data_IF_111718467412
#
_entry.id   IF_111718467412
#
_cell.length_a   1.000
_cell.length_b   1.000
_cell.length_c   1.000
_cell.angle_alpha   90.00
_cell.angle_beta   90.00
_cell.angle_gamma   90.00
#
_symmetry.space_group_name_H-M   'P 1'
#
loop_
_entity.id
_entity.type
_entity.pdbx_description
1 polymer ?
#
# COMPACT_ATOMS: atom_id res chain seq x y z
N UNK A 1 0.59 21.12 14.56
CA UNK A 1 0.61 21.84 12.93
C UNK A 1 0.70 23.18 13.94
N UNK A 2 1.66 23.92 12.87
CA UNK A 2 2.14 25.66 13.20
C UNK A 2 2.19 26.09 12.02
N UNK A 3 1.14 26.85 11.32
CA UNK A 3 0.99 27.57 10.06
C UNK A 3 0.67 28.80 10.63
N UNK A 4 1.70 29.71 10.84
CA UNK A 4 2.17 31.35 10.66
C UNK A 4 0.94 31.86 9.53
N UNK A 5 0.68 32.87 9.88
CA UNK A 5 -0.26 34.05 8.44
C UNK A 5 -1.13 33.28 7.52
N UNK A 6 -1.85 32.69 8.07
CA UNK A 6 -2.34 31.33 6.94
C UNK A 6 -3.66 31.76 5.96
N UNK A 7 -4.05 33.22 6.48
CA UNK A 7 -5.02 33.90 5.91
C UNK A 7 -5.25 35.23 6.88
N UNK A 8 -5.62 36.27 6.50
CA UNK A 8 -6.09 37.69 7.14
C UNK A 8 -7.42 37.43 7.09
N UNK A 9 -8.07 38.29 8.20
CA UNK A 9 -9.63 38.30 8.47
C UNK A 9 -9.48 39.59 8.47
N UNK A 10 -10.46 40.45 7.72
CA UNK A 10 -11.05 41.59 8.13
C UNK A 10 -9.13 42.53 7.83
N UNK A 11 -8.29 42.10 7.53
CA UNK A 11 -6.84 42.76 7.55
C UNK A 11 -6.11 42.60 8.90
N UNK A 12 -6.19 41.38 9.45
CA UNK A 12 -5.94 40.99 10.68
C UNK A 12 -5.29 39.50 10.19
N UNK A 13 -3.88 39.39 10.25
CA UNK A 13 -3.39 38.03 10.11
C UNK A 13 -3.55 37.16 11.11
N UNK A 14 -3.87 35.97 10.64
CA UNK A 14 -4.54 34.76 11.22
C UNK A 14 -3.36 33.46 11.39
N UNK A 15 -3.31 33.16 12.17
CA UNK A 15 -2.61 31.78 12.32
C UNK A 15 -3.04 29.87 12.70
N UNK A 16 -2.97 29.25 12.07
CA UNK A 16 -3.10 27.64 12.32
C UNK A 16 -2.74 27.23 13.35
N UNK A 17 -2.63 27.58 14.85
CA UNK A 17 -1.76 26.36 15.99
C UNK A 17 -2.91 25.23 16.35
N UNK A 18 -2.11 23.84 16.12
CA UNK A 18 -3.31 22.74 16.25
C UNK A 18 -2.54 21.58 17.21
N UNK A 19 -2.58 21.19 18.13
CA UNK A 19 -1.94 20.07 18.36
C UNK A 19 -2.67 18.56 18.03
N UNK A 20 -2.20 17.86 17.07
CA UNK A 20 -2.26 16.68 16.40
C UNK A 20 -1.43 15.69 17.40
N UNK A 21 -2.65 14.72 17.55
CA UNK A 21 -1.61 13.54 18.44
C UNK A 21 -1.60 12.10 17.45
N UNK A 22 -1.04 11.40 17.53
CA UNK A 22 -1.41 10.16 16.69
C UNK A 22 -2.35 9.39 16.56
N UNK A 23 -2.81 9.27 17.81
CA UNK A 23 -4.20 8.61 17.95
C UNK A 23 -5.66 9.39 16.90
N UNK A 24 -5.50 10.58 17.50
CA UNK A 24 -6.32 11.50 16.60
C UNK A 24 -6.43 11.00 15.35
N UNK A 25 -5.37 11.24 14.66
CA UNK A 25 -4.80 10.88 12.98
C UNK A 25 -5.01 9.83 13.04
N UNK A 26 -4.82 8.52 13.66
CA UNK A 26 -5.00 7.35 13.14
C UNK A 26 -6.55 7.28 13.27
N UNK A 27 -7.55 7.89 14.41
CA UNK A 27 -8.40 8.01 13.85
C UNK A 27 -9.37 8.23 12.85
N UNK A 28 -8.60 9.33 12.46
CA UNK A 28 -9.08 9.95 11.32
C UNK A 28 -8.84 9.55 9.64
N UNK A 29 -7.97 8.79 10.03
CA UNK A 29 -7.92 7.81 8.96
C UNK A 29 -8.05 6.13 9.23
N UNK A 30 -8.99 6.00 10.07
CA UNK A 30 -8.65 4.21 10.14
C UNK A 30 -9.61 3.73 9.46
N UNK A 31 -10.84 4.25 8.65
CA UNK A 31 -12.13 3.35 7.38
C UNK A 31 -10.95 3.45 6.51
N UNK A 32 -10.00 4.05 6.00
CA UNK A 32 -8.94 4.09 4.77
C UNK A 32 -7.85 2.71 5.52
N UNK A 33 -7.36 2.56 6.67
CA UNK A 33 -6.59 1.60 7.31
C UNK A 33 -7.13 0.25 7.30
N UNK A 34 -8.71 0.49 7.79
CA UNK A 34 -9.50 -0.85 7.64
C UNK A 34 -9.55 -1.17 5.95
N UNK A 35 -9.90 -0.15 5.63
CA UNK A 35 -10.14 -0.70 3.49
C UNK A 35 -8.67 -1.68 2.83
N UNK A 36 -7.74 -1.44 3.34
CA UNK A 36 -6.90 -2.31 3.04
C UNK A 36 -6.51 -3.44 3.07
N UNK A 37 -7.32 -3.88 4.10
CA UNK A 37 -7.17 -5.14 4.35
C UNK A 37 -8.18 -6.27 3.67
N UNK A 38 -8.87 -5.41 2.75
CA UNK A 38 -10.07 -6.45 2.08
C UNK A 38 -9.46 -6.66 0.47
N UNK A 39 -8.82 -5.99 -0.27
CA UNK A 39 -8.00 -6.44 -1.03
C UNK A 39 -6.97 -7.87 -0.81
N UNK A 40 -6.40 -7.81 0.38
CA UNK A 40 -5.52 -9.09 1.01
C UNK A 40 -6.67 -10.26 1.30
N UNK A 41 -7.58 -10.14 1.54
CA UNK A 41 -8.30 -11.37 1.88
C UNK A 41 -8.61 -11.80 0.63
N UNK A 42 -9.32 -11.27 -0.40
CA UNK A 42 -10.04 -10.84 -1.80
C UNK A 42 -8.44 -12.00 -2.47
N UNK A 43 -7.27 -11.40 -2.35
CA UNK A 43 -6.00 -12.42 -3.02
C UNK A 43 -5.72 -13.54 -2.52
N UNK A 44 -5.61 -13.42 -1.15
CA UNK A 44 -5.66 -15.03 -0.34
C UNK A 44 -6.77 -15.71 -0.87
N UNK A 45 -7.71 -15.11 -1.18
CA UNK A 45 -8.86 -16.45 -1.66
C UNK A 45 -8.94 -16.43 -3.09
N UNK A 46 -8.38 -15.70 -3.96
CA UNK A 46 -8.00 -15.78 -5.40
C UNK A 46 -7.08 -16.48 -5.49
N UNK A 47 -5.76 -16.77 -4.73
CA UNK A 47 -4.78 -17.69 -4.58
C UNK A 47 -5.38 -19.36 -4.20
N UNK A 48 -6.04 -19.22 -3.42
CA UNK A 48 -6.51 -20.24 -2.70
C UNK A 48 -5.56 -20.55 -1.50
N UNK A 49 -5.32 -19.55 -0.92
CA UNK A 49 -3.97 -20.04 0.29
C UNK A 49 -4.95 -18.88 1.44
N UNK A 50 -4.12 -19.77 2.61
CA UNK A 50 -4.19 -19.12 3.96
C UNK A 50 -3.08 -18.57 4.43
N UNK A 51 -4.14 -17.37 5.30
CA UNK A 51 -2.99 -16.65 6.07
C UNK A 51 -1.29 -17.27 6.67
N UNK A 52 -1.22 -18.62 6.85
CA UNK A 52 -0.08 -19.30 7.45
C UNK A 52 0.94 -19.34 6.31
N UNK A 53 0.33 -20.11 5.25
CA UNK A 53 0.99 -20.28 3.48
C UNK A 53 1.97 -18.92 3.26
N UNK A 54 1.55 -17.86 4.31
CA UNK A 54 2.33 -16.10 3.72
C UNK A 54 3.67 -16.40 4.47
N UNK A 55 4.94 -16.83 3.90
CA UNK A 55 6.49 -17.22 4.66
C UNK A 55 6.40 -15.68 5.04
N UNK A 56 6.76 -14.33 4.16
CA UNK A 56 7.00 -13.50 4.44
C UNK A 56 6.14 -12.17 4.21
N UNK A 57 6.20 -11.15 4.79
CA UNK A 57 5.68 -9.52 4.70
C UNK A 57 6.46 -8.97 4.07
N UNK A 58 5.94 -8.09 2.81
CA UNK A 58 6.96 -7.28 2.35
C UNK A 58 5.84 -5.83 2.37
N UNK A 59 6.05 -4.87 3.23
CA UNK A 59 5.78 -3.33 2.80
C UNK A 59 6.88 -2.55 1.96
N UNK A 60 5.77 -1.98 0.78
CA UNK A 60 6.06 -1.03 0.19
C UNK A 60 5.49 0.34 -0.32
N UNK A 61 6.18 1.39 -0.30
CA UNK A 61 5.43 2.74 -0.50
C UNK A 61 5.39 3.34 0.71
N UNK A 62 5.93 4.97 0.82
CA UNK A 62 6.42 5.67 2.25
C UNK A 62 5.18 5.65 3.01
N UNK A 63 3.78 5.34 2.82
CA UNK A 63 2.49 5.31 3.41
C UNK A 63 2.53 3.82 4.76
N UNK A 64 3.39 2.93 4.20
CA UNK A 64 3.71 2.02 4.69
C UNK A 64 4.52 2.27 5.95
N UNK A 65 5.05 3.38 5.85
CA UNK A 65 5.43 3.68 7.20
C UNK A 65 4.90 4.30 8.53
N UNK A 66 3.57 4.70 8.24
CA UNK A 66 2.59 4.65 9.32
C UNK A 66 2.36 3.23 10.16
N UNK A 67 2.27 3.71 11.41
CA UNK A 67 2.33 2.91 12.25
C UNK A 67 1.42 1.76 12.60
N UNK A 68 0.26 2.62 12.67
CA UNK A 68 -0.96 1.69 12.43
C UNK A 68 -1.14 0.53 11.66
N UNK A 69 -0.54 1.12 10.04
CA UNK A 69 -0.63 -0.26 9.00
C UNK A 69 0.11 -1.18 9.22
N UNK A 70 1.10 -0.99 9.90
CA UNK A 70 2.28 -1.82 10.15
C UNK A 70 1.89 -2.92 10.99
N UNK A 71 1.02 -2.36 12.43
CA UNK A 71 0.63 -3.24 13.31
C UNK A 71 -0.63 -4.06 12.19
N UNK A 72 -1.61 -3.35 12.25
CA UNK A 72 -2.72 -4.28 11.38
C UNK A 72 -2.49 -5.07 10.43
N UNK A 73 -1.32 -4.98 9.81
CA UNK A 73 -0.83 -6.00 8.99
C UNK A 73 0.31 -7.05 9.23
N UNK A 74 0.37 -6.85 10.52
CA UNK A 74 0.89 -8.06 11.34
C UNK A 74 0.01 -8.22 12.07
N UNK A 75 -0.90 -7.38 12.51
CA UNK A 75 -2.17 -8.54 13.42
C UNK A 75 -2.88 -9.25 12.10
N UNK A 76 -3.01 -8.92 11.07
CA UNK A 76 -4.15 -10.08 9.92
C UNK A 76 -2.92 -10.97 9.64
N UNK A 77 -1.51 -11.08 9.05
CA UNK A 77 -1.15 -12.10 8.73
C UNK A 77 0.30 -12.92 9.63
N UNK A 78 -0.45 -12.35 11.09
CA UNK A 78 0.55 -12.96 12.05
C UNK A 78 1.87 -12.89 11.99
N UNK A 79 2.49 -12.02 11.43
CA UNK A 79 3.83 -11.72 11.10
C UNK A 79 4.28 -10.60 10.91
N UNK A 80 5.25 -10.19 11.47
CA UNK A 80 6.08 -8.93 11.65
C UNK A 80 7.01 -8.94 9.82
N UNK A 81 6.40 -7.71 9.32
CA UNK A 81 6.73 -7.47 8.20
C UNK A 81 8.43 -6.99 7.85
N UNK A 82 8.90 -7.57 6.92
CA UNK A 82 10.69 -7.64 6.75
C UNK A 82 10.35 -6.28 6.60
N UNK A 83 12.30 -6.28 6.86
CA UNK A 83 12.67 -4.44 6.95
C UNK A 83 14.12 -4.46 5.89
N UNK A 84 14.12 -5.76 5.11
CA UNK A 84 15.08 -6.33 3.88
C UNK A 84 15.44 -4.92 3.19
N UNK A 85 14.27 -4.86 2.83
CA UNK A 85 13.72 -3.48 1.82
C UNK A 85 13.94 -2.15 1.87
N UNK A 86 14.45 -1.69 0.94
CA UNK A 86 13.43 0.00 1.15
C UNK A 86 12.27 0.17 0.55
N UNK A 87 11.81 1.06 1.16
CA UNK A 87 10.12 0.84 0.54
C UNK A 87 9.68 1.51 -0.27
N UNK A 88 10.61 3.14 -0.16
CA UNK A 88 10.47 4.07 -1.28
C UNK A 88 10.93 3.84 -2.77
N UNK A 89 12.35 2.95 -2.12
CA UNK A 89 13.20 2.61 -4.07
C UNK A 89 12.98 1.00 -4.67
N UNK A 90 12.78 0.28 -3.98
CA UNK A 90 12.12 -1.32 -3.83
C UNK A 90 11.56 -0.83 -5.48
N UNK A 91 10.09 -0.37 -5.57
CA UNK A 91 9.74 -0.79 -6.95
C UNK A 91 10.88 -0.23 -8.34
N UNK A 92 11.68 0.82 -8.25
CA UNK A 92 12.19 0.97 -9.29
C UNK A 92 13.86 0.21 -9.11
N UNK A 93 14.40 -0.63 -8.43
CA UNK A 93 15.16 -1.36 -8.01
C UNK A 93 14.96 -2.50 -9.57
N UNK A 94 13.72 -3.08 -8.87
CA UNK A 94 12.95 -4.07 -9.31
C UNK A 94 12.95 -3.73 -10.98
N UNK A 95 12.19 -3.24 -11.42
CA UNK A 95 12.35 -2.27 -12.53
C UNK A 95 13.49 -2.04 -13.35
N UNK A 96 14.40 -1.96 -12.50
CA UNK A 96 16.23 -1.82 -13.53
C UNK A 96 16.68 -3.34 -13.36
N UNK A 97 16.53 -4.21 -12.33
CA UNK A 97 16.79 -5.71 -12.51
C UNK A 97 15.72 -6.21 -13.68
N UNK A 98 14.78 -6.18 -13.75
CA UNK A 98 13.59 -6.53 -15.34
C UNK A 98 14.27 -6.22 -16.68
N UNK A 99 14.96 -4.75 -16.23
CA UNK A 99 15.41 -4.27 -17.65
C UNK A 99 16.88 -5.26 -17.95
N UNK A 100 17.73 -5.40 -17.31
CA UNK A 100 18.58 -6.04 -17.05
C UNK A 100 18.41 -8.08 -17.03
N UNK A 101 17.00 -8.35 -17.16
CA UNK A 101 16.79 -9.46 -17.90
C UNK A 101 16.65 -9.34 -19.25
N UNK A 102 15.62 -8.57 -19.98
CA UNK A 102 15.31 -8.00 -21.10
C UNK A 102 16.90 -8.02 -22.20
N UNK A 103 17.84 -7.47 -21.47
CA UNK A 103 19.01 -7.16 -21.92
C UNK A 103 20.05 -8.53 -22.19
N UNK A 104 19.68 -9.36 -21.17
CA UNK A 104 20.10 -10.86 -20.99
C UNK A 104 21.45 -10.96 -19.89
N UNK A 105 21.54 -9.23 -19.82
CA UNK A 105 23.09 -9.13 -18.53
C UNK A 105 22.73 -9.90 -17.08
N UNK A 106 21.38 -10.29 -16.86
CA UNK A 106 20.94 -11.03 -15.77
C UNK A 106 20.40 -12.25 -16.08
N UNK A 107 20.58 -13.16 -15.98
CA UNK A 107 20.60 -14.58 -16.64
C UNK A 107 19.59 -15.00 -15.12
N UNK A 108 19.06 -16.39 -15.61
CA UNK A 108 18.15 -17.05 -14.44
C UNK A 108 17.21 -16.78 -14.06
N UNK A 109 16.57 -15.33 -14.09
CA UNK A 109 15.40 -15.37 -13.50
C UNK A 109 14.21 -15.32 -14.47
N UNK A 110 13.04 -16.12 -14.20
CA UNK A 110 11.80 -16.11 -14.91
C UNK A 110 10.85 -15.38 -14.21
N UNK A 111 9.58 -14.86 -14.96
CA UNK A 111 8.63 -13.71 -14.38
C UNK A 111 7.41 -14.27 -15.44
N UNK A 112 6.76 -14.88 -14.23
CA UNK A 112 5.25 -14.71 -14.99
C UNK A 112 4.08 -14.21 -14.28
N UNK A 113 3.43 -13.00 -15.09
CA UNK A 113 2.75 -12.50 -14.60
C UNK A 113 1.06 -12.58 -14.75
N UNK A 114 -0.31 -11.86 -14.29
CA UNK A 114 -1.34 -11.86 -15.10
C UNK A 114 -1.69 -10.63 -14.77
N UNK A 115 -2.96 -10.72 -15.72
CA UNK A 115 -3.89 -9.87 -15.94
C UNK A 115 -5.05 -9.46 -14.87
N UNK A 116 -4.92 -8.46 -14.10
CA UNK A 116 -6.03 -8.37 -12.60
C UNK A 116 -7.23 -8.16 -12.72
N UNK A 117 -7.97 -7.76 -13.60
CA UNK A 117 -9.29 -7.87 -14.17
C UNK A 117 -9.25 -8.96 -15.14
N UNK A 118 -10.96 -9.30 -14.97
CA UNK A 118 -11.93 -9.78 -16.18
C UNK A 118 -11.67 -8.80 -17.26
N UNK A 119 -11.68 -10.08 -18.58
CA UNK A 119 -12.10 -8.93 -19.57
C UNK A 119 -13.07 -9.98 -20.10
N UNK A 120 -14.36 -9.01 -20.69
CA UNK A 120 -15.37 -9.46 -21.13
C UNK A 120 -16.12 -8.42 -22.35
N UNK A 121 -17.18 -8.59 -23.25
CA UNK A 121 -17.73 -8.30 -23.68
C UNK A 121 -19.37 -8.29 -23.09
N UNK A 122 -20.34 -7.23 -23.41
CA UNK A 122 -21.35 -7.08 -23.25
C UNK A 122 -22.50 -7.72 -24.18
N UNK A 123 -22.88 -9.17 -23.77
CA UNK A 123 -23.98 -9.51 -24.70
C UNK A 123 -25.25 -8.87 -24.40
N UNK A 124 -26.50 -9.16 -25.64
CA UNK A 124 -27.45 -8.71 -25.17
C UNK A 124 -28.44 -9.74 -24.37
N UNK A 125 -29.10 -8.92 -23.53
CA UNK A 125 -29.64 -9.32 -22.48
C UNK A 125 -28.91 -9.64 -20.95
N UNK A 126 -28.18 -8.60 -20.86
CA UNK A 126 -27.05 -8.44 -19.61
C UNK A 126 -26.12 -9.76 -19.46
N UNK A 127 -26.03 -10.87 -20.01
CA UNK A 127 -25.55 -11.67 -19.70
C UNK A 127 -23.80 -11.30 -19.89
N UNK A 128 -23.05 -11.64 -18.86
CA UNK A 128 -21.73 -10.95 -18.51
C UNK A 128 -20.90 -12.66 -18.34
#
# INVERSE_FOLDING_TARGET
>A
INLPYIMPIDGVPQHLVKTLTRAKFEQLCDSLIQATLEPCRKALSDAGLSKSDVNEVILVGGSTRIPAIQKIVEDFFGKAPSKGVNPDEVVAVGAAIQGGVLTGEVKDVLLLDVTPLSLGIETLGGVT
#
